data_IF_314882478022
#
_entry.id   IF_314882478022
#
_cell.length_a   1.000
_cell.length_b   1.000
_cell.length_c   1.000
_cell.angle_alpha   90.00
_cell.angle_beta   90.00
_cell.angle_gamma   90.00
#
_symmetry.space_group_name_H-M   'P 1'
#
loop_
_entity.id
_entity.type
_entity.pdbx_description
1 polymer ?
#
# COMPACT_ATOMS: atom_id res chain seq x y z
N UNK A 1 6.16 -15.59 11.55
CA UNK A 1 5.31 -13.85 11.84
C UNK A 1 5.10 -14.01 10.25
N UNK A 2 4.33 -12.93 10.36
CA UNK A 2 4.14 -12.63 8.76
C UNK A 2 4.39 -11.18 8.83
N UNK A 3 4.92 -10.78 7.77
CA UNK A 3 5.50 -9.27 7.16
C UNK A 3 4.11 -8.26 7.11
N UNK A 4 4.25 -7.42 7.15
CA UNK A 4 3.85 -6.27 6.18
C UNK A 4 3.52 -6.20 5.18
N UNK A 5 2.39 -6.11 4.22
CA UNK A 5 2.55 -6.51 2.78
C UNK A 5 2.09 -4.95 2.24
N UNK A 6 2.57 -4.07 1.96
CA UNK A 6 2.34 -2.91 0.61
C UNK A 6 1.88 -3.03 -0.23
N UNK A 7 0.71 -2.86 -1.30
CA UNK A 7 -0.11 -2.87 -2.38
C UNK A 7 0.11 -1.04 -2.98
N UNK A 8 0.41 -1.20 -3.99
CA UNK A 8 0.22 -0.08 -4.38
C UNK A 8 0.23 0.16 -5.92
N UNK A 9 -0.36 0.88 -6.60
CA UNK A 9 -0.84 1.05 -7.90
C UNK A 9 0.41 1.24 -8.85
N UNK A 10 0.62 0.66 -9.26
CA UNK A 10 2.25 0.67 -10.81
C UNK A 10 2.41 2.36 -11.51
N UNK A 11 3.50 3.07 -10.99
CA UNK A 11 3.29 4.30 -11.51
C UNK A 11 3.55 4.26 -13.17
N UNK A 12 3.12 4.95 -13.82
CA UNK A 12 3.10 5.12 -15.38
C UNK A 12 2.06 4.15 -15.87
N UNK A 13 1.08 3.98 -15.04
CA UNK A 13 -0.53 3.37 -16.13
C UNK A 13 -0.71 4.06 -16.72
N UNK A 14 -1.54 3.23 -18.16
CA UNK A 14 -2.24 4.04 -18.53
C UNK A 14 -3.86 3.51 -18.34
N UNK A 15 -4.88 4.56 -18.69
CA UNK A 15 -6.40 4.55 -18.80
C UNK A 15 -7.07 4.30 -19.61
N UNK A 16 -7.60 3.67 -20.14
CA UNK A 16 -8.48 2.99 -21.43
C UNK A 16 -9.20 4.60 -21.94
N UNK A 17 -9.30 5.32 -20.39
CA UNK A 17 -10.66 6.34 -20.61
C UNK A 17 -9.80 7.83 -21.11
N UNK A 18 -8.68 7.73 -21.15
CA UNK A 18 -7.57 8.72 -21.45
C UNK A 18 -6.37 8.19 -21.96
N UNK A 19 -6.55 7.57 -23.48
CA UNK A 19 -5.23 7.06 -24.20
C UNK A 19 -4.55 8.21 -24.33
N UNK A 20 -2.79 7.51 -24.49
CA UNK A 20 -1.61 8.26 -24.88
C UNK A 20 -1.43 9.26 -23.57
N UNK A 21 -1.87 8.72 -22.39
CA UNK A 21 -1.12 9.70 -21.46
C UNK A 21 -1.14 8.93 -20.34
N UNK A 22 0.06 8.85 -19.47
CA UNK A 22 0.66 8.50 -18.66
C UNK A 22 0.40 8.80 -17.04
N UNK A 23 -0.22 7.90 -16.24
CA UNK A 23 -0.45 8.64 -14.69
C UNK A 23 0.23 7.63 -13.66
N UNK A 24 0.30 8.55 -12.73
CA UNK A 24 0.46 8.04 -11.14
C UNK A 24 -0.68 8.47 -10.45
N UNK A 25 -0.62 7.35 -9.23
CA UNK A 25 -2.00 7.25 -8.76
C UNK A 25 -1.41 8.34 -7.57
N UNK A 26 -2.42 9.39 -7.04
CA UNK A 26 -1.94 10.62 -6.69
C UNK A 26 -1.66 10.31 -4.91
N UNK A 27 -2.32 9.07 -4.72
CA UNK A 27 -2.45 8.48 -3.19
C UNK A 27 -1.68 7.32 -2.96
N UNK A 28 -1.26 7.16 -3.63
CA UNK A 28 0.33 6.03 -3.34
C UNK A 28 1.43 7.03 -3.85
N UNK A 29 1.31 8.33 -4.92
CA UNK A 29 2.70 8.91 -4.98
C UNK A 29 3.26 9.98 -3.76
N UNK A 30 2.86 9.78 -3.02
CA UNK A 30 3.28 10.24 -1.20
C UNK A 30 3.98 9.04 -0.92
N UNK A 31 3.47 7.84 -0.89
CA UNK A 31 4.14 6.80 0.20
C UNK A 31 5.65 6.46 -0.81
N UNK A 32 5.40 6.57 -2.01
CA UNK A 32 6.39 6.01 -3.34
C UNK A 32 7.75 6.99 -2.79
N UNK A 33 7.39 8.40 -2.49
CA UNK A 33 8.49 9.03 -2.40
C UNK A 33 9.12 8.77 -0.50
N UNK A 34 8.47 8.45 -0.21
CA UNK A 34 8.44 7.91 1.48
C UNK A 34 9.94 6.71 1.61
N UNK A 35 9.09 5.79 0.45
CA UNK A 35 10.20 4.69 -0.20
C UNK A 35 11.55 4.63 -0.44
N UNK A 36 11.38 5.73 -1.48
CA UNK A 36 12.52 6.22 -1.82
C UNK A 36 13.44 7.14 -1.20
N UNK A 37 13.24 7.80 -0.08
CA UNK A 37 13.95 8.27 0.63
C UNK A 37 14.81 7.82 1.32
N UNK A 38 14.54 6.57 2.09
CA UNK A 38 15.16 5.88 2.57
C UNK A 38 15.45 4.12 2.06
N UNK A 39 15.64 3.60 0.90
CA UNK A 39 15.71 2.27 0.43
C UNK A 39 15.89 1.48 1.17
N UNK A 40 17.10 1.44 2.15
CA UNK A 40 17.40 0.47 3.16
C UNK A 40 16.40 0.15 3.84
N UNK A 41 15.38 0.64 4.01
CA UNK A 41 14.06 0.18 4.67
C UNK A 41 12.97 -0.74 4.45
N UNK A 42 13.12 -0.49 2.96
CA UNK A 42 12.13 -1.20 1.83
C UNK A 42 12.30 -2.97 1.97
N UNK A 43 13.28 -2.88 2.48
CA UNK A 43 13.87 -4.64 3.04
C UNK A 43 12.83 -5.02 4.56
N UNK A 44 12.60 -4.09 5.00
CA UNK A 44 11.82 -4.61 6.52
C UNK A 44 10.21 -4.85 6.07
N UNK A 45 9.40 -4.76 4.91
CA UNK A 45 8.56 -5.04 4.61
C UNK A 45 8.38 -5.85 2.94
N UNK A 46 7.73 -6.32 2.71
CA UNK A 46 6.98 -6.47 1.18
C UNK A 46 6.23 -5.73 0.86
N UNK A 47 7.07 -5.17 -0.20
CA UNK A 47 6.10 -3.95 -1.57
C UNK A 47 5.97 -4.73 -2.81
N UNK A 48 4.41 -4.33 -3.08
CA UNK A 48 4.16 -5.15 -4.52
C UNK A 48 3.37 -3.76 -5.47
N UNK A 49 3.88 -3.79 -6.19
CA UNK A 49 2.95 -2.82 -7.45
C UNK A 49 1.71 -3.64 -8.35
N UNK A 50 0.72 -3.34 -8.17
CA UNK A 50 -0.39 -3.62 -8.75
C UNK A 50 -0.87 -2.84 -10.09
N UNK A 51 -1.02 -3.20 -11.73
CA UNK A 51 -1.63 -3.10 -12.63
C UNK A 51 -3.33 -2.07 -12.57
N UNK A 52 -3.00 -1.42 -13.01
CA UNK A 52 -4.58 -0.48 -12.76
C UNK A 52 -5.49 -1.30 -13.14
N UNK A 53 -5.96 -1.74 -14.37
CA UNK A 53 -6.68 -2.34 -14.53
C UNK A 53 -7.23 -3.46 -13.55
N UNK A 54 -8.72 -3.51 -13.75
CA UNK A 54 -9.48 -4.12 -12.95
C UNK A 54 -10.03 -5.90 -13.98
N UNK A 55 -10.11 -6.68 -12.84
CA UNK A 55 -9.98 -7.11 -11.40
C UNK A 55 -8.39 -7.34 -11.30
N UNK A 56 -8.44 -6.61 -9.93
CA UNK A 56 -7.05 -6.66 -9.10
C UNK A 56 -6.88 -7.93 -8.42
N UNK A 57 -6.09 -8.87 -8.96
CA UNK A 57 -6.36 -10.03 -8.16
C UNK A 57 -5.26 -10.06 -6.84
N UNK A 58 -4.76 -8.69 -7.01
CA UNK A 58 -3.38 -9.32 -5.60
C UNK A 58 -3.88 -8.62 -4.61
N UNK A 59 -5.40 -7.91 -4.88
CA UNK A 59 -6.02 -7.51 -3.57
C UNK A 59 -7.12 -8.17 -3.76
N UNK A 60 -7.61 -8.63 -4.10
CA UNK A 60 -9.17 -9.39 -3.87
C UNK A 60 -8.32 -10.60 -3.16
N UNK A 61 -7.14 -11.26 -3.44
CA UNK A 61 -6.49 -12.35 -2.99
C UNK A 61 -7.05 -12.09 -1.10
N UNK A 62 -6.45 -10.80 -0.67
CA UNK A 62 -6.62 -10.59 0.54
C UNK A 62 -7.71 -9.61 1.33
N UNK A 63 -8.57 -9.09 0.24
CA UNK A 63 -9.39 -8.18 0.80
C UNK A 63 -10.31 -8.47 -0.08
N UNK A 64 -10.45 -9.21 -0.78
CA UNK A 64 -12.12 -9.38 -1.39
C UNK A 64 -12.39 -8.49 -2.74
N UNK A 65 -13.59 -9.21 -3.68
CA UNK A 65 -13.75 -8.15 -4.53
C UNK A 65 -14.48 -6.76 -4.43
N UNK A 66 -15.07 -6.55 -3.31
CA UNK A 66 -15.59 -5.17 -3.10
C UNK A 66 -14.52 -4.06 -2.62
N UNK A 67 -13.26 -4.74 -2.35
CA UNK A 67 -12.15 -3.39 -2.21
C UNK A 67 -10.96 -4.02 -3.06
N UNK A 68 -10.53 -2.63 -3.48
CA UNK A 68 -9.81 -3.24 -4.71
C UNK A 68 -9.10 -1.93 -4.90
N UNK A 69 -9.33 -0.60 -4.71
CA UNK A 69 -8.43 0.30 -4.01
C UNK A 69 -7.34 0.50 -3.57
N UNK A 70 -6.22 1.31 -4.20
CA UNK A 70 -4.86 1.32 -3.45
C UNK A 70 -4.30 2.80 -2.99
N UNK A 71 -3.60 3.07 -2.58
CA UNK A 71 -3.09 2.25 -1.64
C UNK A 71 -3.15 1.69 -0.35
N UNK A 72 -3.12 0.32 -0.29
CA UNK A 72 -3.55 -0.30 0.94
C UNK A 72 -2.28 -1.07 2.10
N UNK A 73 -2.18 -0.70 2.83
CA UNK A 73 -0.90 -1.78 3.93
C UNK A 73 -2.02 -2.92 4.17
N UNK A 74 -1.45 -4.00 4.23
CA UNK A 74 -1.46 -5.11 5.24
C UNK A 74 -1.14 -5.69 6.09
N UNK A 75 -1.47 -5.63 7.50
CA UNK A 75 -0.48 -5.59 8.43
C UNK A 75 -0.17 -7.19 8.99
N UNK A 76 1.34 -6.83 8.42
CA UNK A 76 1.65 -8.59 9.38
C UNK A 76 1.47 -8.47 10.79
N UNK A 77 1.93 -9.70 11.10
CA UNK A 77 1.76 -10.41 13.03
C UNK A 77 3.08 -9.67 13.93
N UNK A 78 4.03 -9.28 12.69
CA UNK A 78 5.28 -8.95 13.64
C UNK A 78 5.50 -7.88 14.66
N UNK A 79 4.62 -6.83 14.49
CA UNK A 79 4.27 -5.97 15.46
C UNK A 79 2.92 -6.00 16.17
N UNK A 80 2.55 -5.49 17.15
CA UNK A 80 1.15 -5.29 17.43
C UNK A 80 0.44 -4.21 16.09
N UNK A 81 -1.02 -4.98 16.21
CA UNK A 81 -2.59 -4.06 15.79
C UNK A 81 -2.29 -2.78 15.98
N UNK A 82 -2.53 -1.79 15.42
CA UNK A 82 -3.17 -0.64 15.47
C UNK A 82 -4.36 -0.60 15.79
N UNK A 83 -4.72 0.08 17.04
CA UNK A 83 -6.25 -0.16 17.16
C UNK A 83 -7.16 0.62 16.18
N UNK A 84 -6.81 1.06 15.13
CA UNK A 84 -7.83 1.63 13.81
C UNK A 84 -7.73 0.80 12.60
N UNK A 85 -7.01 -0.28 12.67
CA UNK A 85 -6.60 -1.41 11.72
C UNK A 85 -8.24 -1.80 11.47
N UNK A 86 -8.61 -1.77 9.72
CA UNK A 86 -9.56 -2.61 9.40
C UNK A 86 -9.89 -3.98 9.28
N UNK A 87 -11.00 -4.90 9.36
CA UNK A 87 -10.99 -6.33 9.26
C UNK A 87 -11.53 -6.54 8.33
N UNK A 88 -10.77 -7.72 7.05
CA UNK A 88 -11.84 -8.62 6.54
C UNK A 88 -10.94 -9.91 6.76
N UNK A 89 -11.88 -10.76 7.35
CA UNK A 89 -11.70 -12.17 7.87
C UNK A 89 -10.69 -11.73 8.90
N UNK A 90 -9.57 -12.51 8.49
CA UNK A 90 -8.74 -12.80 9.67
C UNK A 90 -7.53 -11.16 9.23
N UNK A 91 -7.92 -10.99 8.27
CA UNK A 91 -6.96 -10.02 7.45
C UNK A 91 -7.06 -8.56 8.03
N UNK A 92 -5.94 -7.51 8.96
CA UNK A 92 -6.05 -6.41 9.18
C UNK A 92 -5.52 -5.72 8.30
N UNK A 93 -5.83 -4.30 7.76
CA UNK A 93 -5.53 -3.33 7.28
C UNK A 93 -5.90 -2.21 7.27
N UNK A 94 -5.08 -1.29 6.38
CA UNK A 94 -5.20 0.22 6.81
C UNK A 94 -4.93 0.55 4.72
N UNK A 95 -5.74 1.96 4.62
CA UNK A 95 -6.25 2.35 3.41
C UNK A 95 -6.16 3.70 3.09
N UNK A 96 -5.56 4.78 4.55
CA UNK A 96 -5.97 5.65 4.48
C UNK A 96 -4.35 6.28 4.04
N UNK A 97 -4.00 7.06 3.42
CA UNK A 97 -3.04 7.21 2.68
C UNK A 97 -2.09 8.03 3.80
N UNK A 98 -2.17 9.12 4.51
CA UNK A 98 -1.52 9.77 5.79
C UNK A 98 -1.16 8.42 6.77
N UNK A 99 -2.38 7.59 7.22
CA UNK A 99 -2.30 6.68 8.26
C UNK A 99 -1.07 5.59 7.87
N UNK A 100 -0.72 5.18 6.53
CA UNK A 100 -0.33 4.51 5.99
C UNK A 100 1.76 5.57 6.29
N UNK A 101 1.56 6.45 6.35
CA UNK A 101 2.81 7.43 5.91
C UNK A 101 2.96 6.94 7.59
N UNK A 102 2.19 7.05 8.38
CA UNK A 102 2.63 7.09 9.92
C UNK A 102 3.16 5.91 10.53
N UNK A 103 2.45 4.48 9.79
CA UNK A 103 2.75 3.12 10.22
C UNK A 103 4.20 2.72 9.91
N UNK A 104 4.60 3.33 8.94
CA UNK A 104 5.52 2.80 7.89
C UNK A 104 7.00 3.44 8.87
N UNK A 105 6.72 4.44 9.38
CA UNK A 105 7.38 5.10 10.32
C UNK A 105 7.57 4.41 12.09
N UNK A 106 6.31 4.16 12.40
CA UNK A 106 6.33 3.51 13.25
C UNK A 106 6.01 1.92 13.72
N UNK A 107 6.32 1.36 12.23
CA UNK A 107 6.74 0.04 12.64
C UNK A 107 7.83 -0.38 11.51
N UNK A 108 8.56 0.55 10.46
CA UNK A 108 9.55 0.49 9.89
C UNK A 108 10.79 0.97 10.05
N UNK A 109 11.20 2.06 10.54
CA UNK A 109 11.75 3.16 10.81
C UNK A 109 11.49 4.19 9.72
N UNK A 110 10.62 4.14 8.89
CA UNK A 110 11.16 5.10 8.04
C UNK A 110 10.90 6.93 8.59
N UNK A 111 11.24 7.93 7.93
CA UNK A 111 11.11 9.18 8.52
C UNK A 111 9.78 9.19 8.59
N UNK A 112 9.30 10.26 9.44
CA UNK A 112 8.19 11.21 9.05
C UNK A 112 7.72 11.80 8.56
N UNK A 113 6.62 11.99 7.67
CA UNK A 113 6.23 12.73 7.11
C UNK A 113 6.38 14.61 7.78
N UNK A 114 6.34 15.33 7.88
CA UNK A 114 6.64 16.78 8.63
C UNK A 114 4.79 17.33 8.34
#
# INVERSE_FOLDING_TARGET
MSRDLLLLLENGFNDPERPGELFVCPDCAPIEALLASDPSRNARLDIRRVPFARPRKAVIQVLGEARQGLPVLILGDEYAFPADAHTFGETRYISDTRRILELLAERHGFPKVH
#
